data_IF_328319574798
#
_entry.id   IF_328319574798
#
_cell.length_a   1.000
_cell.length_b   1.000
_cell.length_c   1.000
_cell.angle_alpha   90.00
_cell.angle_beta   90.00
_cell.angle_gamma   90.00
#
_symmetry.space_group_name_H-M   'P 1'
#
loop_
_entity.id
_entity.type
_entity.pdbx_description
1 polymer ?
#
# COMPACT_ATOMS: atom_id res chain seq x y z
N UNK A 1 5.25 25.64 4.61
CA UNK A 1 4.93 24.28 4.42
C UNK A 1 5.07 23.65 4.67
N UNK A 2 4.76 22.64 5.91
CA UNK A 2 5.76 21.70 5.94
C UNK A 2 4.69 20.21 6.66
N UNK A 3 3.52 20.53 6.29
CA UNK A 3 2.29 19.58 6.86
C UNK A 3 2.05 18.62 5.38
N UNK A 4 2.35 18.86 4.50
CA UNK A 4 2.18 17.78 3.45
C UNK A 4 3.43 17.33 2.11
N UNK A 5 2.66 15.72 2.70
CA UNK A 5 4.39 14.85 2.55
C UNK A 5 3.86 13.84 0.87
N UNK A 6 3.31 15.33 -0.23
CA UNK A 6 3.37 15.07 -1.67
C UNK A 6 4.71 15.83 -1.86
N UNK A 7 5.26 15.58 -2.80
CA UNK A 7 6.18 16.15 -3.83
C UNK A 7 5.36 17.52 -4.98
N UNK A 8 6.06 18.41 -5.11
CA UNK A 8 5.23 19.20 -6.02
C UNK A 8 4.69 18.96 -7.40
N UNK A 9 5.52 17.50 -8.46
CA UNK A 9 5.41 17.05 -9.42
C UNK A 9 3.72 16.41 -9.44
N UNK A 10 3.12 15.62 -8.23
CA UNK A 10 1.84 15.30 -7.89
C UNK A 10 1.07 16.42 -8.12
N UNK A 11 1.56 17.96 -7.22
CA UNK A 11 0.55 19.04 -6.81
C UNK A 11 0.46 19.84 -8.33
N UNK A 12 1.78 19.92 -8.87
CA UNK A 12 1.42 20.28 -10.41
C UNK A 12 0.70 19.97 -11.56
N UNK A 13 0.50 18.40 -11.56
CA UNK A 13 -0.32 17.37 -11.80
C UNK A 13 -2.03 17.15 -12.12
N UNK A 14 -2.22 17.70 -10.39
CA UNK A 14 -3.74 18.22 -10.20
C UNK A 14 -4.03 19.28 -11.05
N UNK A 15 -3.03 20.40 -10.14
CA UNK A 15 -3.26 21.26 -10.76
C UNK A 15 -3.55 22.15 -12.66
N UNK A 16 -2.71 21.05 -13.06
CA UNK A 16 -3.08 21.22 -14.49
C UNK A 16 -4.88 20.90 -14.59
N UNK A 17 -5.36 19.88 -14.36
CA UNK A 17 -6.56 19.47 -14.41
C UNK A 17 -7.32 20.15 -13.60
N UNK A 18 -7.23 21.07 -12.49
CA UNK A 18 -8.20 22.15 -12.56
C UNK A 18 -8.06 23.47 -13.06
N UNK A 19 -6.73 23.63 -13.96
CA UNK A 19 -6.61 25.00 -15.46
C UNK A 19 -7.91 24.18 -16.74
N UNK A 20 -7.90 22.45 -16.39
CA UNK A 20 -8.78 22.08 -17.89
C UNK A 20 -10.33 22.09 -16.95
N UNK A 21 -10.63 22.19 -15.59
CA UNK A 21 -12.13 22.37 -15.72
C UNK A 21 -12.51 23.82 -15.50
N UNK A 22 -11.25 24.90 -15.53
CA UNK A 22 -11.46 26.31 -15.19
C UNK A 22 -12.06 26.39 -16.59
N UNK A 23 -11.10 26.53 -17.29
CA UNK A 23 -11.25 26.34 -19.13
C UNK A 23 -12.55 25.87 -19.60
N UNK A 24 -13.32 24.76 -19.17
CA UNK A 24 -14.53 23.73 -19.21
C UNK A 24 -15.45 24.93 -19.41
N UNK A 25 -15.38 25.63 -17.34
CA UNK A 25 -16.78 26.83 -17.02
C UNK A 25 -16.62 27.69 -18.30
N UNK A 26 -15.09 28.59 -18.31
CA UNK A 26 -15.21 29.59 -19.26
C UNK A 26 -16.13 29.42 -20.09
N UNK A 27 -15.91 27.96 -21.21
CA UNK A 27 -16.70 28.00 -22.16
C UNK A 27 -18.06 28.03 -22.31
N UNK A 28 -18.68 27.90 -21.16
CA UNK A 28 -20.12 28.27 -21.19
C UNK A 28 -20.94 27.40 -21.95
N UNK A 29 -20.21 26.17 -22.92
CA UNK A 29 -20.99 25.33 -23.53
C UNK A 29 -22.97 25.46 -23.63
N UNK A 30 -23.73 25.95 -24.75
CA UNK A 30 -24.90 25.91 -24.66
C UNK A 30 -25.81 24.54 -25.06
N UNK A 31 -25.25 23.78 -25.50
CA UNK A 31 -25.82 22.51 -25.58
C UNK A 31 -25.52 20.95 -24.65
N UNK A 32 -26.65 21.01 -23.98
CA UNK A 32 -26.66 20.13 -22.89
C UNK A 32 -26.40 18.81 -23.12
N UNK A 33 -26.58 18.10 -24.32
CA UNK A 33 -26.38 16.99 -25.08
C UNK A 33 -25.32 16.77 -24.97
N UNK A 34 -24.45 17.43 -26.00
CA UNK A 34 -23.03 17.87 -25.99
C UNK A 34 -21.86 18.23 -25.09
N UNK A 35 -22.43 18.09 -24.06
CA UNK A 35 -21.79 18.87 -22.88
C UNK A 35 -21.42 17.31 -21.92
N UNK A 36 -22.68 16.80 -21.96
CA UNK A 36 -22.18 15.06 -21.77
C UNK A 36 -21.38 14.56 -22.37
N UNK A 37 -20.88 14.15 -23.84
CA UNK A 37 -20.15 14.04 -24.74
C UNK A 37 -18.53 14.81 -24.25
N UNK A 38 -18.75 15.99 -23.57
CA UNK A 38 -17.59 16.33 -23.91
C UNK A 38 -17.30 16.45 -22.41
N UNK A 39 -18.02 16.40 -21.43
CA UNK A 39 -17.24 16.26 -19.83
C UNK A 39 -16.85 14.93 -19.86
N UNK A 40 -17.40 14.01 -20.19
CA UNK A 40 -17.27 12.38 -20.55
C UNK A 40 -16.04 12.15 -20.71
N UNK A 41 -15.52 12.99 -21.77
CA UNK A 41 -13.95 13.09 -22.46
C UNK A 41 -13.10 13.56 -21.72
N UNK A 42 -13.66 14.45 -21.19
CA UNK A 42 -12.76 15.61 -20.28
C UNK A 42 -12.18 14.15 -19.33
N UNK A 43 -13.12 13.71 -18.19
CA UNK A 43 -13.09 13.16 -17.36
C UNK A 43 -12.11 11.76 -17.26
N UNK A 44 -12.23 10.97 -18.90
CA UNK A 44 -11.74 9.53 -18.97
C UNK A 44 -10.41 9.73 -19.08
N UNK A 45 -9.94 11.37 -19.99
CA UNK A 45 -8.68 11.99 -19.79
C UNK A 45 -7.87 11.93 -19.09
N UNK A 46 -8.86 12.57 -17.57
CA UNK A 46 -8.03 13.08 -16.43
C UNK A 46 -7.60 11.74 -15.67
N UNK A 47 -8.61 10.49 -15.82
CA UNK A 47 -8.35 9.30 -15.20
C UNK A 47 -7.44 8.93 -15.93
N UNK A 48 -7.46 8.62 -16.98
CA UNK A 48 -6.10 8.00 -17.96
C UNK A 48 -5.14 8.53 -17.64
N UNK A 49 -4.75 10.09 -17.35
CA UNK A 49 -3.51 10.74 -17.07
C UNK A 49 -2.84 10.53 -15.63
N UNK A 50 -4.05 10.22 -14.62
CA UNK A 50 -3.84 9.92 -13.39
C UNK A 50 -2.66 8.99 -13.22
N UNK A 51 -3.81 7.74 -13.62
CA UNK A 51 -3.27 6.42 -14.25
C UNK A 51 -1.72 6.44 -14.85
N UNK A 52 -1.82 7.53 -15.78
CA UNK A 52 -0.08 7.35 -16.44
C UNK A 52 0.93 7.96 -15.40
N UNK A 53 0.62 8.65 -14.36
CA UNK A 53 1.25 9.43 -13.32
C UNK A 53 1.74 8.46 -12.54
N UNK A 54 0.86 7.31 -12.10
CA UNK A 54 1.27 6.51 -11.37
C UNK A 54 2.76 5.28 -12.16
N UNK A 55 1.81 5.28 -13.51
CA UNK A 55 3.14 4.16 -14.00
C UNK A 55 4.09 4.40 -14.24
N UNK A 56 4.04 6.33 -14.60
CA UNK A 56 5.37 6.52 -14.44
C UNK A 56 6.37 6.94 -12.78
N UNK A 57 5.42 6.97 -11.66
CA UNK A 57 6.09 7.20 -10.59
C UNK A 57 7.07 5.56 -10.34
N UNK A 58 5.90 4.12 -10.23
CA UNK A 58 6.32 3.25 -9.78
C UNK A 58 7.53 2.75 -10.85
N UNK A 59 8.02 3.14 -12.19
CA UNK A 59 9.07 2.96 -13.70
C UNK A 59 10.08 3.75 -12.52
N UNK A 60 9.84 4.78 -12.21
CA UNK A 60 10.87 5.74 -11.54
C UNK A 60 11.48 4.97 -10.63
N UNK A 61 10.90 4.63 -9.73
CA UNK A 61 11.46 4.17 -8.26
C UNK A 61 12.18 2.95 -8.57
N UNK A 62 11.50 1.80 -9.93
CA UNK A 62 12.23 0.67 -9.89
C UNK A 62 13.36 0.51 -10.77
N UNK A 63 13.65 2.24 -11.07
CA UNK A 63 15.08 2.58 -12.10
C UNK A 63 16.01 3.29 -10.90
N UNK A 64 15.62 4.17 -9.89
CA UNK A 64 16.66 4.55 -8.64
C UNK A 64 17.21 3.11 -7.93
N UNK A 65 16.23 2.00 -7.80
CA UNK A 65 16.67 0.81 -6.99
C UNK A 65 17.49 0.08 -7.56
N UNK A 66 17.14 0.02 -8.94
CA UNK A 66 18.15 -1.05 -9.87
C UNK A 66 19.98 -0.48 -9.82
N UNK A 67 20.07 0.96 -9.60
CA UNK A 67 21.36 1.69 -9.64
C UNK A 67 21.61 1.71 -8.26
N UNK A 68 21.49 1.18 -7.22
CA UNK A 68 21.77 1.19 -5.71
C UNK A 68 23.16 0.27 -6.14
N UNK A 69 24.33 0.53 -5.14
CA UNK A 69 25.28 -0.27 -5.56
C UNK A 69 25.37 -0.98 -4.05
N UNK A 70 24.59 -1.08 -2.82
CA UNK A 70 24.22 -2.04 -2.12
C UNK A 70 23.63 -3.28 -2.40
N UNK A 71 23.86 -4.41 -2.33
CA UNK A 71 23.11 -5.82 -2.69
C UNK A 71 22.04 -5.94 -1.46
N UNK A 72 21.67 -5.21 -0.20
CA UNK A 72 20.33 -5.30 0.40
C UNK A 72 19.46 -3.64 -0.05
N UNK A 73 18.48 -3.97 0.25
CA UNK A 73 17.13 -3.38 -1.02
C UNK A 73 16.87 -2.06 1.35
N UNK A 74 16.90 -1.12 0.02
CA UNK A 74 16.62 -0.17 1.27
C UNK A 74 15.61 0.69 0.81
N UNK A 75 14.83 1.26 1.58
CA UNK A 75 13.30 2.06 2.36
C UNK A 75 13.87 3.28 1.73
N UNK A 76 13.79 3.96 0.51
CA UNK A 76 14.27 5.35 0.15
C UNK A 76 12.76 6.32 0.75
N UNK A 77 13.41 7.76 0.82
CA UNK A 77 12.19 8.58 1.07
C UNK A 77 11.31 8.78 -0.30
N UNK A 78 11.97 8.62 -1.42
CA UNK A 78 11.72 8.15 -3.09
C UNK A 78 10.42 7.46 -2.91
N UNK A 79 10.56 6.69 -2.65
CA UNK A 79 9.78 5.41 -2.58
C UNK A 79 8.37 5.82 -1.84
N UNK A 80 8.64 6.31 -0.58
CA UNK A 80 7.72 6.90 0.50
C UNK A 80 7.17 8.00 -0.46
N UNK A 81 7.21 9.61 -1.30
CA UNK A 81 6.82 10.15 -1.73
C UNK A 81 5.89 9.68 -3.22
N UNK A 82 6.97 8.55 -3.92
CA UNK A 82 5.82 7.90 -4.68
C UNK A 82 4.41 7.37 -4.33
N UNK A 83 4.82 6.78 -3.18
CA UNK A 83 3.07 6.19 -2.84
C UNK A 83 2.11 7.49 -2.13
N UNK A 84 2.68 8.54 -1.39
CA UNK A 84 1.83 9.66 -1.31
C UNK A 84 1.64 9.80 -2.16
N UNK A 85 2.04 10.67 -3.55
CA UNK A 85 1.98 11.40 -4.75
C UNK A 85 0.86 10.48 -5.47
N UNK A 86 0.80 9.25 -5.49
CA UNK A 86 -0.51 8.18 -6.05
C UNK A 86 -1.16 8.52 -5.31
N UNK A 87 -1.23 8.48 -3.88
CA UNK A 87 -2.33 8.26 -3.01
C UNK A 87 -3.39 9.58 -3.93
N UNK A 88 -2.07 10.93 -3.00
CA UNK A 88 -2.86 12.38 -3.61
C UNK A 88 -4.00 12.31 -5.11
N UNK A 89 -2.60 11.94 -5.86
CA UNK A 89 -3.64 12.05 -7.46
C UNK A 89 -4.96 11.14 -7.51
N UNK A 90 -4.90 10.25 -7.45
CA UNK A 90 -6.19 9.01 -6.35
C UNK A 90 -6.77 10.16 -6.18
N UNK A 91 -6.92 11.00 -4.50
CA UNK A 91 -8.12 11.57 -4.25
C UNK A 91 -8.48 12.74 -4.91
N UNK A 92 -7.71 13.41 -5.85
CA UNK A 92 -7.90 14.04 -6.41
C UNK A 92 -9.24 14.51 -7.53
N UNK A 93 -9.51 13.36 -7.86
CA UNK A 93 -10.36 12.64 -9.48
C UNK A 93 -11.91 13.11 -8.53
N UNK A 94 -12.30 12.30 -7.58
CA UNK A 94 -13.54 12.45 -7.16
C UNK A 94 -14.01 13.88 -6.80
N UNK A 95 -12.98 14.75 -6.06
CA UNK A 95 -13.35 16.65 -5.95
C UNK A 95 -13.64 16.96 -7.15
N UNK A 96 -12.66 16.65 -8.21
CA UNK A 96 -12.50 17.28 -9.65
C UNK A 96 -13.53 16.67 -10.85
N UNK A 97 -13.79 15.56 -10.67
CA UNK A 97 -14.96 15.43 -11.09
C UNK A 97 -15.99 15.91 -10.82
N UNK A 98 -16.22 16.16 -9.79
CA UNK A 98 -17.92 16.84 -9.07
C UNK A 98 -18.07 18.36 -9.36
N UNK A 99 -16.80 18.68 -9.64
CA UNK A 99 -16.28 19.99 -9.81
C UNK A 99 -16.63 20.57 -11.34
N UNK A 100 -16.72 19.56 -12.34
CA UNK A 100 -16.86 19.69 -14.14
C UNK A 100 -18.09 19.44 -13.99
N UNK A 101 -19.04 20.04 -12.89
CA UNK A 101 -20.94 20.14 -13.05
C UNK A 101 -21.38 18.69 -13.60
N UNK A 102 -21.03 17.45 -13.40
CA UNK A 102 -21.80 15.95 -13.85
C UNK A 102 -22.92 16.42 -13.09
N UNK A 103 -23.33 16.55 -12.08
CA UNK A 103 -25.14 16.68 -11.53
C UNK A 103 -25.34 17.92 -11.78
N UNK A 104 -24.87 18.84 -12.34
CA UNK A 104 -25.61 20.11 -12.93
C UNK A 104 -26.04 19.92 -14.62
N UNK A 105 -25.24 19.17 -15.29
CA UNK A 105 -25.49 18.78 -16.44
C UNK A 105 -26.67 17.44 -16.73
N UNK A 106 -26.78 16.69 -15.66
CA UNK A 106 -27.65 15.34 -15.91
C UNK A 106 -29.19 16.11 -15.38
N UNK A 107 -29.21 17.09 -14.36
CA UNK A 107 -30.10 17.61 -14.13
C UNK A 107 -30.63 18.41 -14.65
N UNK A 108 -30.05 18.91 -15.76
CA UNK A 108 -30.59 19.76 -17.01
C UNK A 108 -30.83 18.98 -18.11
N UNK A 109 -30.30 17.53 -18.00
CA UNK A 109 -30.99 16.40 -19.06
C UNK A 109 -32.63 16.22 -18.25
N UNK A 110 -32.74 15.72 -17.78
CA UNK A 110 -33.79 15.59 -16.79
C UNK A 110 -34.95 17.04 -16.54
N UNK A 111 -34.20 17.91 -16.96
CA UNK A 111 -35.28 18.64 -17.06
C UNK A 111 -35.77 19.15 -18.15
N UNK A 112 -34.80 18.77 -19.54
CA UNK A 112 -34.94 18.74 -20.84
C UNK A 112 -35.75 17.39 -21.34
N UNK A 113 -36.30 16.84 -20.43
CA UNK A 113 -37.18 15.41 -20.60
C UNK A 113 -35.97 14.33 -20.94
N UNK A 114 -35.12 14.47 -21.16
CA UNK A 114 -34.35 13.23 -21.11
C UNK A 114 -33.49 12.53 -20.15
N UNK A 115 -34.50 12.08 -18.98
CA UNK A 115 -33.95 11.12 -18.07
C UNK A 115 -33.39 10.42 -18.24
N UNK A 116 -33.33 9.36 -19.21
CA UNK A 116 -32.55 8.03 -19.51
C UNK A 116 -31.22 8.74 -19.64
N UNK A 117 -30.93 9.84 -20.81
CA UNK A 117 -29.58 9.92 -21.19
C UNK A 117 -29.10 10.59 -19.63
N UNK A 118 -29.33 11.35 -18.52
CA UNK A 118 -29.07 11.95 -17.44
C UNK A 118 -28.32 10.81 -16.64
N UNK A 119 -29.66 9.92 -16.29
CA UNK A 119 -29.22 8.90 -15.29
C UNK A 119 -27.88 7.57 -15.72
N UNK A 120 -28.07 7.54 -17.86
CA UNK A 120 -26.61 6.74 -18.04
C UNK A 120 -25.48 7.46 -17.95
N UNK A 121 -25.38 9.39 -17.79
CA UNK A 121 -24.01 9.83 -17.86
C UNK A 121 -23.72 9.79 -16.36
N UNK A 122 -24.89 10.18 -15.74
CA UNK A 122 -24.08 9.93 -14.40
C UNK A 122 -23.68 8.38 -14.00
N UNK A 123 -24.47 7.84 -14.49
CA UNK A 123 -23.52 6.18 -14.10
C UNK A 123 -22.47 6.13 -14.97
N UNK A 124 -22.63 6.51 -16.37
CA UNK A 124 -21.17 5.96 -16.75
C UNK A 124 -19.46 6.90 -16.24
N UNK A 125 -19.79 8.25 -15.76
CA UNK A 125 -18.93 9.03 -14.89
C UNK A 125 -18.81 8.05 -13.86
N UNK A 126 -19.58 8.21 -13.03
CA UNK A 126 -19.28 7.20 -11.81
C UNK A 126 -18.56 5.62 -12.16
N UNK A 127 -18.72 5.25 -12.68
CA UNK A 127 -18.17 3.81 -13.39
C UNK A 127 -16.77 4.17 -14.09
N UNK A 128 -16.37 5.02 -14.83
CA UNK A 128 -15.11 5.60 -14.81
C UNK A 128 -14.23 6.20 -13.73
N UNK A 129 -14.78 6.79 -13.03
CA UNK A 129 -14.28 7.37 -11.85
C UNK A 129 -13.44 6.09 -10.71
N UNK A 130 -14.70 5.49 -10.59
CA UNK A 130 -14.56 3.95 -9.66
C UNK A 130 -13.34 3.08 -10.58
N UNK A 131 -13.24 2.64 -11.50
CA UNK A 131 -12.49 1.97 -12.69
C UNK A 131 -11.13 2.41 -12.19
N UNK A 132 -10.62 4.06 -12.19
CA UNK A 132 -9.50 4.73 -12.04
C UNK A 132 -9.19 4.46 -10.79
N UNK A 133 -10.16 4.62 -9.53
CA UNK A 133 -9.44 4.62 -8.03
C UNK A 133 -9.20 3.12 -8.25
N UNK A 134 -9.81 2.42 -8.58
CA UNK A 134 -9.62 0.79 -8.27
C UNK A 134 -8.18 0.48 -9.11
N UNK A 135 -7.81 1.07 -10.04
CA UNK A 135 -6.61 0.66 -10.81
C UNK A 135 -5.55 1.53 -10.14
N UNK A 136 -5.38 2.97 -9.84
CA UNK A 136 -4.71 3.85 -8.80
C UNK A 136 -4.49 2.98 -7.62
N UNK A 137 -5.28 2.84 -6.94
CA UNK A 137 -5.54 1.84 -5.15
C UNK A 137 -4.58 0.14 -5.91
N UNK A 138 -4.51 -0.22 -6.80
CA UNK A 138 -3.76 -1.47 -7.61
C UNK A 138 -2.63 -1.55 -7.27
N UNK A 139 -2.08 -0.16 -8.36
CA UNK A 139 -0.89 0.43 -8.57
C UNK A 139 0.12 0.74 -7.75
N UNK A 140 -0.83 1.29 -6.40
CA UNK A 140 -0.23 1.76 -5.09
C UNK A 140 0.32 0.35 -4.06
N UNK A 141 -0.62 -0.63 -4.39
CA UNK A 141 -0.81 -1.76 -3.64
C UNK A 141 0.50 -2.58 -4.60
N UNK A 142 0.94 -2.45 -5.56
CA UNK A 142 1.76 -3.31 -6.34
C UNK A 142 3.02 -2.58 -5.93
N UNK A 143 3.13 -1.32 -5.85
CA UNK A 143 4.34 -0.27 -5.10
C UNK A 143 4.71 -1.00 -4.07
N UNK A 144 3.92 -0.90 -3.12
CA UNK A 144 4.45 -1.48 -1.87
C UNK A 144 4.66 -3.26 -1.98
N UNK A 145 4.38 -3.81 -2.43
CA UNK A 145 4.44 -5.12 -1.97
C UNK A 145 5.74 -5.06 -3.08
N UNK A 146 6.16 -5.15 -4.03
CA UNK A 146 7.57 -4.76 -4.80
C UNK A 146 8.60 -4.49 -3.60
N UNK A 147 7.79 -3.59 -2.79
CA UNK A 147 9.32 -3.12 -1.99
C UNK A 147 9.57 -4.18 -0.77
N UNK A 148 8.10 -4.71 -0.17
CA UNK A 148 8.06 -5.71 0.99
C UNK A 148 8.75 -7.01 0.25
N UNK A 149 8.50 -6.88 -1.16
CA UNK A 149 9.64 -8.54 -1.47
C UNK A 149 10.92 -8.55 -1.75
N UNK A 150 11.39 -7.21 -1.89
CA UNK A 150 12.57 -7.27 -1.95
C UNK A 150 13.25 -7.32 0.12
N UNK A 151 12.64 -6.58 0.98
CA UNK A 151 12.85 -6.59 2.37
C UNK A 151 12.71 -7.76 2.44
N UNK A 152 11.89 -9.05 2.30
CA UNK A 152 11.56 -10.14 2.90
C UNK A 152 12.53 -11.28 3.13
N UNK A 153 13.52 -11.40 1.54
CA UNK A 153 15.19 -11.79 1.72
C UNK A 153 15.99 -11.55 3.05
N UNK A 154 15.89 -10.12 3.22
CA UNK A 154 16.91 -9.57 3.96
C UNK A 154 16.66 -10.23 5.54
N UNK A 155 15.16 -10.17 5.66
CA UNK A 155 14.24 -10.67 6.95
C UNK A 155 14.45 -11.64 7.21
N UNK A 156 14.18 -12.76 5.92
CA UNK A 156 14.20 -14.08 5.88
C UNK A 156 15.51 -14.89 6.62
N UNK A 157 16.61 -13.87 6.01
CA UNK A 157 18.16 -14.01 5.84
C UNK A 157 18.63 -14.07 7.35
N UNK A 158 18.13 -13.01 8.32
CA UNK A 158 18.45 -13.07 9.65
C UNK A 158 18.06 -13.63 10.72
N UNK A 159 16.42 -13.70 10.53
CA UNK A 159 15.57 -14.61 10.79
C UNK A 159 16.05 -15.89 11.09
N UNK A 160 16.92 -16.25 9.85
CA UNK A 160 17.34 -18.28 10.14
C UNK A 160 18.79 -18.47 10.54
N UNK A 161 19.58 -16.58 10.85
CA UNK A 161 20.65 -16.66 11.20
C UNK A 161 20.16 -16.17 12.89
N UNK A 162 19.35 -16.35 13.42
CA UNK A 162 19.27 -16.14 14.94
C UNK A 162 20.15 -16.09 16.01
N UNK A 163 20.50 -17.63 15.26
CA UNK A 163 21.41 -18.38 16.61
C UNK A 163 22.57 -17.64 16.36
N UNK A 164 23.45 -16.55 15.42
CA UNK A 164 25.00 -16.31 15.16
C UNK A 164 24.70 -15.13 16.00
N UNK A 165 25.88 -14.58 16.69
CA UNK A 165 25.64 -13.39 17.84
C UNK A 165 25.47 -12.17 16.31
N UNK A 166 24.79 -11.26 16.83
CA UNK A 166 24.10 -10.21 16.49
C UNK A 166 23.17 -9.71 15.07
N UNK A 167 22.65 -11.21 14.86
CA UNK A 167 21.82 -11.56 13.59
C UNK A 167 20.10 -10.82 14.35
N UNK A 168 19.80 -10.96 14.97
CA UNK A 168 18.70 -9.89 15.74
C UNK A 168 18.87 -8.70 15.86
N UNK A 169 19.91 -8.10 16.49
CA UNK A 169 20.16 -6.89 16.85
C UNK A 169 20.00 -6.53 14.79
N UNK A 170 21.02 -7.20 13.99
CA UNK A 170 20.97 -6.42 12.79
C UNK A 170 19.59 -6.52 12.23
N UNK A 171 18.82 -6.96 12.39
CA UNK A 171 16.94 -7.56 11.84
C UNK A 171 16.37 -6.19 12.31
N UNK A 172 16.25 -5.88 13.89
CA UNK A 172 15.68 -5.09 14.40
C UNK A 172 16.68 -3.62 13.84
N UNK A 173 17.95 -3.33 13.62
CA UNK A 173 18.68 -2.04 13.21
C UNK A 173 17.85 -1.79 11.89
N UNK A 174 17.68 -2.88 10.90
CA UNK A 174 17.72 -3.27 9.52
C UNK A 174 15.62 -2.36 9.54
N UNK A 175 14.88 -2.86 10.15
CA UNK A 175 13.67 -2.82 10.25
C UNK A 175 13.42 -1.08 10.74
N UNK A 176 14.33 -0.62 12.03
CA UNK A 176 13.79 0.57 12.48
C UNK A 176 14.48 1.52 11.47
N UNK A 177 15.54 1.57 11.11
CA UNK A 177 15.90 2.38 9.51
C UNK A 177 15.27 2.84 8.76
N UNK A 178 14.61 1.39 8.41
CA UNK A 178 12.90 1.27 7.25
C UNK A 178 12.17 2.02 7.81
N UNK A 179 11.89 1.65 9.48
CA UNK A 179 10.61 2.13 9.03
C UNK A 179 10.48 3.53 10.12
N UNK A 180 11.80 4.50 10.44
CA UNK A 180 11.86 5.59 10.54
C UNK A 180 11.38 6.08 9.76
N UNK A 181 12.18 5.67 8.08
CA UNK A 181 12.05 6.43 6.85
C UNK A 181 10.76 6.50 6.68
N UNK A 182 9.85 5.64 7.20
CA UNK A 182 8.25 5.32 6.29
C UNK A 182 7.44 6.56 6.98
N UNK A 183 8.16 6.51 8.21
CA UNK A 183 6.95 7.24 9.51
C UNK A 183 7.27 8.54 9.11
N UNK A 184 8.75 9.68 8.69
CA UNK A 184 8.61 10.58 8.30
C UNK A 184 8.34 10.78 6.83
N UNK A 185 8.42 9.89 6.36
CA UNK A 185 8.19 10.50 4.64
C UNK A 185 6.74 10.31 4.17
N UNK A 186 5.88 9.15 4.95
CA UNK A 186 4.63 8.55 4.72
C UNK A 186 3.36 9.68 4.74
N UNK A 187 2.50 9.71 4.60
CA UNK A 187 0.87 10.01 5.05
C UNK A 187 0.25 8.97 6.14
N UNK A 188 0.24 9.37 7.04
CA UNK A 188 -0.34 8.36 8.50
C UNK A 188 -1.25 7.45 7.91
N UNK A 189 -2.01 7.36 7.02
CA UNK A 189 -2.69 6.38 6.04
C UNK A 189 -1.95 5.45 5.81
N UNK A 190 -1.12 5.98 4.80
CA UNK A 190 -0.40 5.19 4.31
C UNK A 190 1.00 4.50 4.53
N UNK A 191 1.45 5.12 5.98
CA UNK A 191 2.09 4.09 6.69
C UNK A 191 1.25 3.32 7.42
N UNK A 192 0.18 3.72 7.78
CA UNK A 192 -0.54 2.53 8.87
C UNK A 192 -0.72 1.06 7.45
N UNK A 193 -0.92 2.07 6.73
CA UNK A 193 -1.37 0.56 5.51
C UNK A 193 0.26 -0.09 4.95
N UNK A 194 1.41 0.40 5.15
CA UNK A 194 2.51 -0.47 4.59
C UNK A 194 2.89 -0.82 5.99
N UNK A 195 3.09 -0.14 7.53
CA UNK A 195 3.33 -1.32 8.26
C UNK A 195 2.55 -2.47 8.53
N UNK A 196 1.12 -2.18 8.15
CA UNK A 196 0.33 -3.34 8.24
C UNK A 196 0.52 -4.50 7.22
N UNK A 197 0.54 -4.30 6.17
CA UNK A 197 1.07 -5.24 4.84
C UNK A 197 2.69 -5.96 5.43
N UNK A 198 3.91 -4.91 5.66
CA UNK A 198 5.31 -5.34 5.82
C UNK A 198 4.66 -6.80 7.54
N UNK A 199 3.77 -6.21 8.18
CA UNK A 199 3.63 -7.62 9.59
C UNK A 199 3.12 -8.81 8.76
N UNK A 200 1.52 -8.10 8.05
CA UNK A 200 1.53 -9.48 7.37
C UNK A 200 2.27 -10.40 6.66
N UNK A 201 3.36 -9.99 5.90
CA UNK A 201 4.27 -10.68 4.91
C UNK A 201 5.40 -10.85 6.24
N UNK A 202 5.69 -10.35 6.79
CA UNK A 202 6.56 -10.93 8.19
C UNK A 202 6.30 -12.08 8.58
N UNK A 203 4.91 -12.46 9.17
CA UNK A 203 4.21 -13.17 9.88
C UNK A 203 4.24 -14.39 8.83
N UNK A 204 3.84 -14.44 7.68
CA UNK A 204 3.22 -15.43 6.74
C UNK A 204 5.06 -15.77 6.76
N UNK A 205 6.20 -14.99 6.45
CA UNK A 205 7.42 -15.87 6.28
C UNK A 205 7.85 -16.26 7.74
N UNK A 206 7.96 -15.99 8.92
CA UNK A 206 7.71 -17.07 9.87
C UNK A 206 7.04 -18.25 9.86
N UNK A 207 5.81 -18.21 9.27
CA UNK A 207 4.77 -19.52 9.39
C UNK A 207 5.61 -20.61 8.23
N UNK A 208 6.45 -20.06 6.82
CA UNK A 208 6.94 -20.38 6.28
C UNK A 208 8.31 -21.25 6.84
N UNK A 209 8.87 -20.00 7.60
CA UNK A 209 10.31 -21.02 8.25
C UNK A 209 9.90 -21.76 8.99
N UNK A 210 8.74 -21.70 9.85
CA UNK A 210 8.46 -22.66 11.08
C UNK A 210 7.97 -24.04 10.35
N UNK A 211 7.32 -24.03 9.34
CA UNK A 211 6.64 -25.40 8.76
C UNK A 211 8.33 -25.73 7.67
N UNK A 212 9.05 -25.38 7.56
CA UNK A 212 10.12 -25.85 6.71
C UNK A 212 10.93 -25.79 7.97
N UNK A 213 11.24 -25.81 8.92
CA UNK A 213 12.21 -26.12 10.27
C UNK A 213 11.90 -27.55 10.92
N UNK A 214 10.35 -27.55 11.02
CA UNK A 214 9.79 -28.87 11.38
C UNK A 214 10.01 -30.14 10.20
N UNK A 215 9.95 -29.53 8.89
CA UNK A 215 10.43 -30.97 8.03
C UNK A 215 11.69 -31.07 8.20
N UNK A 216 12.40 -30.34 8.31
CA UNK A 216 13.56 -30.20 7.96
C UNK A 216 14.21 -30.98 9.58
N UNK A 217 13.03 -31.53 10.50
CA UNK A 217 13.40 -31.45 12.07
C UNK A 217 14.58 -30.97 12.95
N UNK A 218 14.54 -29.46 12.89
CA UNK A 218 15.40 -28.62 13.63
C UNK A 218 15.06 -28.76 14.89
N UNK A 219 16.15 -28.41 16.25
CA UNK A 219 15.77 -29.34 17.70
C UNK A 219 15.01 -27.78 18.13
N UNK A 220 14.32 -28.02 19.31
CA UNK A 220 13.41 -27.23 19.97
C UNK A 220 14.01 -25.72 20.33
N UNK A 221 15.46 -25.56 20.66
CA UNK A 221 16.07 -24.83 20.73
C UNK A 221 15.62 -23.71 19.55
N UNK A 222 15.59 -23.90 18.56
CA UNK A 222 15.45 -23.55 17.31
C UNK A 222 14.41 -22.38 17.58
N UNK A 223 13.22 -23.54 17.84
CA UNK A 223 11.71 -22.91 17.78
C UNK A 223 11.21 -21.78 18.93
N UNK A 224 12.24 -22.24 19.98
CA UNK A 224 12.49 -21.56 21.35
C UNK A 224 12.87 -20.14 20.54
N UNK A 225 14.13 -20.03 19.65
CA UNK A 225 14.56 -18.99 19.67
C UNK A 225 13.41 -17.89 18.56
N UNK A 226 13.20 -18.90 17.81
CA UNK A 226 11.74 -18.22 16.86
C UNK A 226 10.90 -17.57 17.56
N UNK A 227 10.02 -18.51 18.45
CA UNK A 227 9.19 -17.83 19.43
C UNK A 227 9.53 -16.45 20.13
N UNK A 228 10.44 -16.53 20.59
CA UNK A 228 11.35 -15.08 21.61
C UNK A 228 11.65 -13.91 20.00
N UNK A 229 12.01 -14.62 18.90
CA UNK A 229 11.55 -13.23 17.93
C UNK A 229 10.61 -12.69 17.74
N UNK A 230 9.88 -13.59 17.85
CA UNK A 230 8.01 -13.58 17.70
C UNK A 230 7.53 -12.50 18.53
N UNK A 231 7.73 -12.75 19.35
CA UNK A 231 7.22 -11.77 20.90
C UNK A 231 7.75 -10.16 20.18
N UNK A 232 9.31 -10.46 20.45
CA UNK A 232 10.09 -9.49 19.94
C UNK A 232 9.02 -8.34 18.84
N UNK A 233 9.19 -9.53 18.04
CA UNK A 233 7.93 -8.42 16.78
C UNK A 233 6.46 -8.23 16.76
N UNK A 234 6.00 -9.10 17.64
CA UNK A 234 4.62 -8.69 18.36
C UNK A 234 4.54 -7.54 18.87
N UNK A 235 5.46 -7.44 20.01
CA UNK A 235 5.72 -6.16 20.85
C UNK A 235 6.16 -4.73 19.86
N UNK A 236 7.03 -4.70 19.14
CA UNK A 236 7.72 -3.74 18.16
C UNK A 236 6.36 -3.16 17.01
N UNK A 237 5.73 -4.01 16.46
CA UNK A 237 4.76 -3.68 15.53
C UNK A 237 3.16 -3.24 16.08
N UNK A 238 3.32 -3.88 17.16
CA UNK A 238 1.89 -3.20 18.70
C UNK A 238 0.97 -4.06 17.68
N UNK A 239 0.86 -5.59 17.39
CA UNK A 239 -0.04 -6.12 16.54
C UNK A 239 -0.16 -7.42 17.54
N UNK A 240 -1.58 -6.99 18.02
CA UNK A 240 -2.51 -8.30 18.47
C UNK A 240 -3.58 -8.65 18.10
N UNK A 241 -3.72 -9.97 17.15
CA UNK A 241 -4.80 -10.64 16.51
C UNK A 241 -4.97 -12.23 16.84
N UNK A 242 -6.22 -12.56 17.02
CA UNK A 242 -6.15 -13.92 16.94
C UNK A 242 -5.37 -15.09 16.17
N UNK A 243 -5.09 -14.30 15.18
CA UNK A 243 -4.13 -15.14 14.41
C UNK A 243 -2.69 -15.38 14.85
N UNK A 244 -2.25 -14.02 15.48
CA UNK A 244 -1.00 -13.81 16.17
C UNK A 244 -0.88 -14.86 17.49
N UNK A 245 -2.38 -15.20 18.36
CA UNK A 245 -2.40 -16.26 19.16
C UNK A 245 -2.33 -17.41 19.30
N UNK A 246 -2.51 -17.67 18.09
CA UNK A 246 -2.82 -19.16 17.28
C UNK A 246 -1.52 -19.42 16.34
N UNK A 247 -0.77 -18.99 16.08
CA UNK A 247 0.72 -18.84 15.49
C UNK A 247 1.75 -18.92 17.08
N UNK A 248 1.69 -18.24 17.49
CA UNK A 248 2.34 -18.15 19.24
C UNK A 248 2.05 -19.64 19.65
N UNK A 249 0.88 -20.20 19.97
CA UNK A 249 0.71 -21.42 20.60
C UNK A 249 0.99 -22.30 19.90
N UNK A 250 0.76 -22.57 18.75
CA UNK A 250 1.78 -23.57 17.47
C UNK A 250 3.52 -23.48 17.71
N UNK A 251 4.07 -22.37 17.76
CA UNK A 251 4.97 -22.04 18.35
C UNK A 251 5.94 -22.74 19.75
N UNK A 252 4.89 -22.27 20.71
CA UNK A 252 5.20 -22.84 21.88
C UNK A 252 5.32 -24.38 22.15
N UNK A 253 4.10 -25.03 21.31
CA UNK A 253 4.44 -26.54 21.16
C UNK A 253 5.41 -27.14 20.88
N UNK A 254 6.14 -26.71 19.96
CA UNK A 254 7.29 -27.09 19.24
C UNK A 254 8.87 -26.28 19.92
N UNK A 255 8.13 -25.62 20.41
CA UNK A 255 9.71 -25.07 21.53
C UNK A 255 9.96 -26.11 22.13
N UNK A 256 8.87 -26.25 22.93
CA UNK A 256 8.87 -27.53 24.57
C UNK A 256 10.07 -28.97 23.70
N UNK A 257 11.12 -29.11 25.33
CA UNK A 257 11.22 -30.74 24.64
C UNK A 257 10.17 -31.60 24.91
N UNK A 258 10.79 -32.66 24.64
CA UNK A 258 10.06 -34.34 24.96
C UNK A 258 9.63 -34.54 26.27
N UNK A 259 10.39 -33.64 27.04
CA UNK A 259 10.27 -34.40 28.92
C UNK A 259 9.34 -32.94 28.97
N UNK A 260 9.14 -32.40 28.90
CA UNK A 260 8.12 -30.92 28.80
C UNK A 260 6.73 -30.81 28.07
N UNK A 261 6.66 -31.24 27.21
CA UNK A 261 5.58 -32.18 26.17
C UNK A 261 5.23 -33.62 27.05
N UNK A 262 5.76 -34.22 27.58
CA UNK A 262 5.04 -35.83 28.23
C UNK A 262 4.80 -34.91 29.64
N UNK A 263 4.87 -33.74 30.02
CA UNK A 263 4.70 -33.34 31.76
C UNK A 263 3.34 -32.66 31.72
N UNK A 264 3.27 -32.03 29.88
CA UNK A 264 2.11 -31.30 29.78
C UNK A 264 0.72 -31.61 29.51
N UNK A 265 1.22 -32.97 29.18
CA UNK A 265 0.27 -34.12 28.56
C UNK A 265 -0.50 -34.90 29.76
N UNK A 266 0.49 -34.74 31.14
CA UNK A 266 0.02 -35.58 32.08
C UNK A 266 -0.50 -34.50 33.24
N UNK A 267 -0.37 -33.31 33.00
CA UNK A 267 -0.90 -32.04 33.88
C UNK A 267 -2.26 -31.44 33.21
N UNK A 268 -2.36 -31.98 32.04
CA UNK A 268 -4.43 -31.61 31.54
C UNK A 268 -5.03 -32.65 31.95
#
# INVERSE_FOLDING_TARGET
DSSVKYSSSALDSVGIFYTVKEFWEQIEWPDVEACCAYVSKIIEDICKSCTHFADKMSKKIDALQSTTRTNEFEVTPQWCYAINNIDYVRHSIEPLVQKLGVFKIANKLVEASDIVLGERFERTVKEMVDNANELLAAKQRDLIFNAINKMLPVIQKLLLEFEKDNSLHKLMTYLDDSLITMKEQLSSENFDRVLATIWKSVLSKMEDITESSLNQKKPHQFFKGLLETFDVFVDYFNESSDANDEFRSSLELYSLSTDELIHRYHVQ
#
